data_IF_075630521925
#
_entry.id   IF_075630521925
#
_cell.length_a   1.000
_cell.length_b   1.000
_cell.length_c   1.000
_cell.angle_alpha   90.00
_cell.angle_beta   90.00
_cell.angle_gamma   90.00
#
_symmetry.space_group_name_H-M   'P 1'
#
loop_
_entity.id
_entity.type
_entity.pdbx_description
1 polymer ?
#
# COMPACT_ATOMS: atom_id res chain seq x y z
N UNK A 1 32.51 14.87 -6.70
CA UNK A 1 31.84 13.86 -6.54
C UNK A 1 31.78 12.94 -7.44
N UNK A 2 32.50 12.61 -7.67
CA UNK A 2 33.02 11.04 -8.66
C UNK A 2 31.17 10.01 -9.05
N UNK A 3 30.49 10.26 -9.10
CA UNK A 3 29.52 9.55 -9.03
C UNK A 3 29.64 8.06 -9.73
N UNK A 4 30.09 6.74 -8.22
CA UNK A 4 30.44 5.50 -9.05
C UNK A 4 29.13 5.15 -9.26
N UNK A 5 29.57 4.27 -10.30
CA UNK A 5 28.29 3.58 -10.77
C UNK A 5 27.89 2.74 -10.15
N UNK A 6 28.79 1.77 -9.22
CA UNK A 6 28.13 1.16 -8.27
C UNK A 6 27.05 1.62 -7.20
N UNK A 7 27.39 3.05 -6.92
CA UNK A 7 26.55 3.61 -6.38
C UNK A 7 25.20 3.83 -7.01
N UNK A 8 24.94 4.35 -7.88
CA UNK A 8 23.85 4.32 -8.10
C UNK A 8 23.01 3.14 -8.82
N UNK A 9 23.71 2.24 -9.32
CA UNK A 9 23.26 0.52 -9.18
C UNK A 9 22.06 0.34 -7.79
N UNK A 10 23.46 0.48 -7.22
CA UNK A 10 22.83 0.24 -5.26
C UNK A 10 21.38 1.55 -5.13
N UNK A 11 21.79 2.22 -5.31
CA UNK A 11 20.22 3.07 -5.06
C UNK A 11 19.36 2.78 -6.16
N UNK A 12 19.18 2.37 -7.16
CA UNK A 12 18.18 2.47 -8.41
C UNK A 12 17.88 1.00 -7.63
N UNK A 13 18.68 -0.36 -7.33
CA UNK A 13 17.95 -1.48 -6.63
C UNK A 13 16.76 -1.24 -5.34
N UNK A 14 17.64 -0.15 -4.06
CA UNK A 14 16.64 -0.07 -3.06
C UNK A 14 15.69 1.05 -3.31
N UNK A 15 15.64 1.59 -4.37
CA UNK A 15 14.56 2.45 -4.86
C UNK A 15 13.51 1.68 -5.64
N UNK A 16 14.07 0.52 -6.50
CA UNK A 16 12.63 -0.60 -6.92
C UNK A 16 11.94 -1.56 -6.24
N UNK A 17 12.74 -1.31 -5.23
CA UNK A 17 12.31 -2.79 -4.11
C UNK A 17 11.14 -1.74 -3.27
N UNK A 18 11.66 -0.54 -2.87
CA UNK A 18 11.22 0.81 -1.69
C UNK A 18 9.59 0.47 -2.59
N UNK A 19 9.77 0.91 -3.81
CA UNK A 19 8.67 0.74 -4.85
C UNK A 19 7.64 0.36 -5.01
N UNK A 20 7.95 -1.10 -4.89
CA UNK A 20 7.28 -1.95 -4.86
C UNK A 20 6.41 -2.19 -3.82
N UNK A 21 6.83 -2.13 -2.68
CA UNK A 21 6.52 -2.01 -1.48
C UNK A 21 5.30 -0.99 -1.06
N UNK A 22 5.92 0.28 -1.42
CA UNK A 22 4.36 1.66 -2.01
C UNK A 22 3.52 1.04 -2.76
N UNK A 23 4.18 0.09 -3.80
CA UNK A 23 2.62 -0.29 -4.89
C UNK A 23 1.41 -0.88 -4.18
N UNK A 24 2.10 -1.76 -3.12
CA UNK A 24 1.23 -2.61 -2.21
C UNK A 24 0.26 -1.92 -1.92
N UNK A 25 0.37 -0.91 -1.00
CA UNK A 25 -0.50 -0.27 -0.05
C UNK A 25 -1.26 0.74 -1.38
N UNK A 26 -0.84 1.57 -2.72
CA UNK A 26 -1.47 2.22 -3.78
C UNK A 26 -2.42 1.09 -3.98
N UNK A 27 -2.35 0.06 -4.73
CA UNK A 27 -2.84 -0.66 -5.59
C UNK A 27 -4.10 -1.40 -4.34
N UNK A 28 -3.43 -1.51 -3.49
CA UNK A 28 -4.65 -1.60 -1.91
C UNK A 28 -5.91 -0.48 -1.92
N UNK A 29 -5.54 0.75 -2.38
CA UNK A 29 -6.24 1.98 -2.61
C UNK A 29 -7.13 2.07 -3.62
N UNK A 30 -6.33 2.33 -4.39
CA UNK A 30 -6.99 1.64 -5.93
C UNK A 30 -8.00 0.49 -5.99
N UNK A 31 -7.73 -0.29 -4.82
CA UNK A 31 -9.09 -1.35 -5.17
C UNK A 31 -10.11 -0.87 -4.90
N UNK A 32 -10.02 -0.41 -3.55
CA UNK A 32 -10.92 0.00 -2.09
C UNK A 32 -11.67 1.14 -3.17
N UNK A 33 -11.19 2.03 -3.69
CA UNK A 33 -11.63 3.64 -4.64
C UNK A 33 -12.03 2.82 -5.81
N UNK A 34 -12.16 1.92 -6.85
CA UNK A 34 -12.21 1.46 -7.60
C UNK A 34 -13.53 0.37 -7.65
N UNK A 35 -14.01 0.61 -6.48
CA UNK A 35 -15.34 -0.32 -6.23
C UNK A 35 -16.30 0.43 -5.35
N UNK A 36 -15.57 1.46 -4.20
CA UNK A 36 -16.11 1.68 -3.60
C UNK A 36 -16.86 3.52 -3.37
N UNK A 37 -15.82 3.72 -4.39
CA UNK A 37 -15.74 5.49 -4.60
C UNK A 37 -15.52 6.28 -3.75
N UNK A 38 -15.10 5.86 -2.38
CA UNK A 38 -14.95 6.16 -0.90
C UNK A 38 -13.49 6.69 -0.75
N UNK A 39 -12.70 7.86 -0.38
CA UNK A 39 -11.65 7.82 0.22
C UNK A 39 -11.18 6.97 1.79
N UNK A 40 -10.54 5.87 2.30
CA UNK A 40 -10.47 5.56 3.21
C UNK A 40 -8.92 5.77 3.49
N UNK A 41 -9.10 7.04 4.78
CA UNK A 41 -8.07 7.26 5.27
C UNK A 41 -7.59 6.21 6.58
N UNK A 42 -8.54 5.22 7.37
CA UNK A 42 -7.70 4.71 7.66
C UNK A 42 -6.96 3.44 7.05
N UNK A 43 -6.69 3.38 5.60
CA UNK A 43 -6.29 2.59 4.77
C UNK A 43 -4.53 2.36 5.24
N UNK A 44 -3.95 3.28 5.56
CA UNK A 44 -2.50 3.28 6.57
C UNK A 44 -2.26 2.44 7.20
N UNK A 45 -3.56 2.88 8.05
CA UNK A 45 -3.30 1.94 9.54
C UNK A 45 -3.38 0.61 9.41
N UNK A 46 -3.95 0.24 8.38
CA UNK A 46 -3.98 -1.62 8.11
C UNK A 46 -2.57 -1.70 8.18
N UNK A 47 -1.75 -1.03 7.68
CA UNK A 47 -0.10 -1.38 7.15
C UNK A 47 0.80 -1.30 8.10
N UNK A 48 0.28 0.00 9.44
CA UNK A 48 0.73 -0.13 10.54
C UNK A 48 0.46 -1.41 11.21
N UNK A 49 -0.89 -2.03 11.28
CA UNK A 49 -1.00 -3.38 11.93
C UNK A 49 -0.08 -4.13 11.42
N UNK A 50 0.26 -4.15 10.49
CA UNK A 50 1.05 -5.43 9.75
C UNK A 50 2.37 -5.40 9.94
N UNK A 51 2.41 -4.18 10.42
CA UNK A 51 4.19 -4.24 10.70
C UNK A 51 4.10 -4.38 12.13
N UNK A 52 3.18 -3.95 13.07
CA UNK A 52 3.32 -4.34 14.43
C UNK A 52 2.71 -5.36 14.91
N UNK A 53 2.23 -6.61 14.06
CA UNK A 53 2.14 -8.05 14.07
C UNK A 53 3.40 -8.27 13.83
N UNK A 54 4.39 -8.07 12.90
CA UNK A 54 5.40 -8.90 12.69
C UNK A 54 6.35 -8.50 14.27
N UNK A 55 6.47 -7.31 14.44
CA UNK A 55 7.28 -6.95 15.99
C UNK A 55 6.69 -7.50 16.73
N UNK A 56 5.61 -7.92 17.15
CA UNK A 56 4.96 -8.88 18.28
C UNK A 56 5.09 -10.25 17.77
N UNK A 57 5.06 -10.79 16.93
CA UNK A 57 5.04 -12.43 16.40
C UNK A 57 6.36 -12.59 15.83
N UNK A 58 7.57 -12.07 15.77
CA UNK A 58 9.06 -12.67 16.39
C UNK A 58 9.84 -12.67 17.49
N UNK A 59 9.41 -11.69 18.07
CA UNK A 59 10.31 -11.82 19.60
C UNK A 59 8.95 -11.68 20.66
N UNK A 60 8.11 -11.68 20.39
CA UNK A 60 7.14 -12.72 21.40
C UNK A 60 6.62 -13.30 21.87
N UNK A 61 6.14 -13.79 20.54
CA UNK A 61 5.49 -15.24 20.01
C UNK A 61 6.68 -16.13 19.75
N UNK A 62 7.84 -15.56 19.55
CA UNK A 62 9.05 -16.42 18.40
C UNK A 62 8.66 -17.12 17.47
N UNK A 63 7.98 -16.88 16.41
CA UNK A 63 7.49 -17.22 15.10
C UNK A 63 8.91 -16.91 14.90
N UNK A 64 9.13 -17.52 13.37
CA UNK A 64 10.08 -17.57 12.08
C UNK A 64 9.41 -16.37 11.48
N UNK A 65 10.04 -16.20 10.39
CA UNK A 65 9.91 -14.86 9.48
C UNK A 65 8.84 -15.04 8.79
N UNK A 66 8.29 -16.54 7.86
CA UNK A 66 7.29 -16.98 7.21
C UNK A 66 6.02 -16.84 8.01
N UNK A 67 5.66 -18.06 8.91
CA UNK A 67 4.89 -17.48 9.60
C UNK A 67 3.99 -16.65 10.40
N UNK A 68 4.93 -15.93 10.87
CA UNK A 68 5.07 -14.23 11.16
C UNK A 68 4.01 -13.28 10.13
N UNK A 69 5.02 -13.21 8.56
CA UNK A 69 4.40 -13.05 7.21
C UNK A 69 2.96 -13.16 7.52
N UNK A 70 2.89 -14.10 6.95
CA UNK A 70 0.98 -14.73 6.80
C UNK A 70 0.47 -14.62 8.04
N UNK A 71 0.70 -14.52 9.16
CA UNK A 71 0.19 -14.04 10.68
C UNK A 71 -0.09 -12.18 10.38
N UNK A 72 0.94 -11.79 9.92
CA UNK A 72 0.30 -10.28 9.84
C UNK A 72 -0.83 -10.22 8.57
N UNK A 73 -0.69 -10.71 7.68
CA UNK A 73 -1.63 -10.70 6.60
C UNK A 73 -2.93 -11.21 6.67
N UNK A 74 -3.20 -12.39 7.59
CA UNK A 74 -4.11 -12.78 7.87
C UNK A 74 -4.84 -11.90 9.21
N UNK A 75 -4.09 -11.46 9.73
CA UNK A 75 -4.56 -10.30 11.02
C UNK A 75 -5.10 -9.05 10.42
N UNK A 76 -4.40 -8.47 9.28
CA UNK A 76 -5.02 -7.49 8.73
C UNK A 76 -6.32 -7.57 7.63
N UNK A 77 -6.00 -8.78 7.29
CA UNK A 77 -7.53 -9.38 6.64
C UNK A 77 -8.79 -8.92 7.10
N UNK A 78 -8.78 -9.81 8.78
CA UNK A 78 -9.57 -9.88 9.73
C UNK A 78 -9.74 -8.42 9.79
N UNK A 79 -9.05 -7.77 10.10
CA UNK A 79 -9.06 -6.34 10.61
C UNK A 79 -10.31 -5.59 10.02
N UNK A 80 -9.42 -5.33 8.48
CA UNK A 80 -10.23 -5.08 7.41
C UNK A 80 -11.44 -4.99 7.23
N UNK A 81 -11.79 -6.18 7.55
CA UNK A 81 -13.47 -7.01 7.85
C UNK A 81 -14.47 -6.51 8.62
N UNK A 82 -13.83 -6.21 9.65
CA UNK A 82 -14.63 -5.95 10.93
C UNK A 82 -14.70 -4.67 10.71
N UNK A 83 -13.76 -3.49 9.90
CA UNK A 83 -13.64 -2.65 9.69
C UNK A 83 -14.87 -2.18 8.76
N UNK A 84 -14.83 -3.10 7.62
CA UNK A 84 -15.60 -2.96 6.72
C UNK A 84 -17.70 -3.41 7.13
N UNK A 85 -17.56 -4.41 7.89
CA UNK A 85 -18.88 -4.82 8.30
C UNK A 85 -19.28 -3.81 9.22
N UNK A 86 -18.64 -2.56 10.42
CA UNK A 86 -19.05 -2.19 10.96
C UNK A 86 -19.15 -0.76 10.87
N UNK A 87 -18.21 -0.03 9.62
CA UNK A 87 -17.88 1.21 9.50
C UNK A 87 -18.53 1.38 7.57
N UNK A 88 -17.42 0.74 7.04
CA UNK A 88 -17.45 0.98 5.44
C UNK A 88 -19.02 0.14 4.48
N UNK A 89 -19.75 -0.76 5.11
CA UNK A 89 -20.41 -1.04 4.49
C UNK A 89 -21.83 -0.04 4.64
N UNK A 90 -21.73 0.80 5.69
CA UNK A 90 -22.48 2.16 6.03
C UNK A 90 -22.61 3.13 5.00
N UNK A 91 -21.43 3.63 4.58
CA UNK A 91 -20.58 4.38 4.16
C UNK A 91 -21.38 4.47 2.22
N UNK A 92 -21.67 5.23 1.33
CA UNK A 92 -22.02 5.37 0.45
C UNK A 92 -21.10 6.58 -0.59
N UNK A 93 -21.16 6.16 -2.16
CA UNK A 93 -20.12 6.92 -2.93
C UNK A 93 -20.65 7.89 -2.70
N UNK A 94 -22.13 8.82 -2.67
CA UNK A 94 -22.33 10.25 -2.69
C UNK A 94 -22.33 10.63 -1.54
N UNK A 95 -21.83 10.38 -0.04
CA UNK A 95 -21.41 10.58 0.93
C UNK A 95 -19.80 10.93 1.06
N UNK A 96 -19.58 11.63 0.36
CA UNK A 96 -17.80 11.97 0.11
C UNK A 96 -16.86 12.54 1.74
N UNK A 97 -17.79 13.58 1.95
CA UNK A 97 -17.56 14.19 3.28
C UNK A 97 -17.33 12.82 4.43
N UNK A 98 -18.43 12.19 4.38
CA UNK A 98 -18.83 11.68 5.38
C UNK A 98 -18.15 10.65 5.65
N UNK A 99 -17.55 10.32 4.67
CA UNK A 99 -16.41 8.83 4.21
C UNK A 99 -15.22 9.14 4.63
N UNK A 100 -14.65 10.78 5.04
CA UNK A 100 -13.52 11.00 4.96
C UNK A 100 -13.48 11.34 6.58
N UNK A 101 -14.58 11.91 6.87
CA UNK A 101 -14.91 11.88 8.74
C UNK A 101 -14.52 10.52 9.62
N UNK A 102 -15.78 9.88 8.46
CA UNK A 102 -15.71 8.37 9.20
C UNK A 102 -14.17 7.80 9.33
N UNK A 103 -13.67 7.74 8.57
CA UNK A 103 -12.09 6.89 8.23
C UNK A 103 -11.14 7.89 8.65
N UNK A 104 -10.66 9.38 8.94
CA UNK A 104 -10.25 9.76 10.00
C UNK A 104 -10.35 9.75 11.35
N UNK A 105 -11.72 9.36 11.85
CA UNK A 105 -11.87 9.22 13.47
C UNK A 105 -11.38 7.76 13.48
N UNK A 106 -11.33 6.82 12.99
CA UNK A 106 -11.04 5.51 12.86
C UNK A 106 -9.22 5.71 12.81
N UNK A 107 -8.91 6.41 11.57
CA UNK A 107 -7.52 5.94 11.47
C UNK A 107 -6.75 6.32 13.14
N UNK A 108 -7.46 7.84 13.92
CA UNK A 108 -7.07 8.31 15.57
C UNK A 108 -7.45 7.22 15.95
N UNK A 109 -8.42 6.72 16.12
CA UNK A 109 -8.84 5.45 16.85
C UNK A 109 -7.89 4.58 16.97
N UNK A 110 -6.99 4.02 15.87
CA UNK A 110 -5.98 2.84 15.53
C UNK A 110 -4.96 3.24 16.07
N UNK A 111 -4.54 3.98 15.92
CA UNK A 111 -2.90 5.16 16.20
C UNK A 111 -2.92 5.34 17.91
N UNK A 112 -4.09 5.53 18.48
CA UNK A 112 -4.22 5.77 20.04
C UNK A 112 -4.07 4.41 20.63
N UNK A 113 -4.91 3.50 20.22
CA UNK A 113 -5.03 2.45 20.16
C UNK A 113 -3.52 1.64 20.60
N UNK A 114 -2.85 1.91 19.19
CA UNK A 114 -1.66 1.28 18.93
C UNK A 114 -0.76 1.73 20.13
N UNK A 115 -0.75 3.10 20.28
CA UNK A 115 0.36 4.30 21.28
C UNK A 115 0.29 3.44 22.88
N UNK A 116 -1.41 3.19 23.29
CA UNK A 116 -1.54 2.37 24.37
C UNK A 116 -1.13 1.30 24.51
N UNK A 117 -1.30 0.22 23.44
CA UNK A 117 -1.09 -1.43 23.29
C UNK A 117 0.97 -1.13 23.34
N UNK A 118 1.62 -0.60 22.59
CA UNK A 118 2.68 -1.22 22.00
C UNK A 118 3.71 0.29 22.58
N UNK A 119 3.06 1.55 23.37
CA UNK A 119 3.94 3.08 23.27
C UNK A 119 4.14 3.69 22.20
N UNK A 120 4.82 4.79 22.11
CA UNK A 120 4.93 5.41 20.97
C UNK A 120 6.61 5.61 20.70
N UNK A 121 6.94 4.90 21.54
CA UNK A 121 8.95 4.50 21.38
C UNK A 121 8.58 3.55 19.97
N UNK A 122 9.79 4.39 19.03
CA UNK A 122 9.82 3.44 17.61
C UNK A 122 10.72 2.21 18.12
N UNK A 123 10.70 1.25 17.20
CA UNK A 123 10.99 -0.36 17.11
C UNK A 123 11.42 -0.46 15.84
N UNK A 124 12.62 -1.32 16.04
CA UNK A 124 13.53 -1.97 15.40
C UNK A 124 13.12 -3.21 14.70
N UNK A 125 12.49 -3.99 14.10
CA UNK A 125 12.29 -5.56 13.81
C UNK A 125 13.08 -6.15 13.30
N UNK A 126 13.85 -6.74 14.13
CA UNK A 126 15.27 -7.86 13.87
C UNK A 126 14.54 -9.20 13.08
N UNK A 127 14.92 -9.52 12.15
CA UNK A 127 14.93 -10.41 11.48
C UNK A 127 16.34 -11.76 11.31
N UNK A 128 16.23 -13.46 11.10
CA UNK A 128 17.52 -13.38 10.93
C UNK A 128 17.79 -13.47 9.37
N UNK A 129 16.70 -12.28 8.51
CA UNK A 129 17.17 -12.19 7.66
C UNK A 129 17.98 -10.53 6.96
N UNK A 130 17.92 -9.86 8.34
CA UNK A 130 18.63 -8.46 8.80
C UNK A 130 19.56 -8.14 8.06
N UNK A 131 20.78 -8.81 8.77
CA UNK A 131 22.21 -8.77 8.60
C UNK A 131 22.47 -9.31 7.00
N UNK A 132 22.39 -10.25 6.63
CA UNK A 132 22.63 -11.15 5.45
C UNK A 132 22.06 -10.28 4.18
N UNK A 133 22.55 -10.94 3.32
CA UNK A 133 22.20 -10.45 2.15
C UNK A 133 23.42 -10.64 0.77
N UNK A 134 22.53 -10.61 -0.30
CA UNK A 134 23.33 -10.97 -1.66
C UNK A 134 24.25 -10.24 -1.87
N UNK A 135 25.59 -10.56 -2.23
CA UNK A 135 26.80 -9.81 -2.54
C UNK A 135 27.04 -9.84 -4.05
N UNK A 136 27.29 -8.94 -4.71
CA UNK A 136 27.48 -9.01 -6.17
C UNK A 136 28.80 -7.77 -6.60
N UNK A 137 29.51 -8.56 -6.43
CA UNK A 137 30.71 -7.55 -6.35
C UNK A 137 30.71 -6.31 -5.35
N UNK A 138 30.72 -5.05 -5.54
CA UNK A 138 30.84 -3.80 -4.78
C UNK A 138 28.96 -4.01 -4.13
N UNK A 139 27.98 -4.66 -4.95
CA UNK A 139 26.51 -4.50 -4.53
C UNK A 139 26.48 -5.02 -3.48
N UNK A 140 25.33 -4.56 -2.24
CA UNK A 140 25.22 -5.30 -1.38
C UNK A 140 23.38 -5.59 -1.31
N UNK A 141 22.90 -6.36 -1.19
CA UNK A 141 20.84 -6.32 -1.36
C UNK A 141 20.55 -7.19 0.01
N UNK A 142 20.08 -6.73 0.66
CA UNK A 142 19.73 -7.36 2.22
C UNK A 142 18.46 -8.05 1.70
N UNK A 143 18.77 -9.86 2.13
CA UNK A 143 17.71 -10.36 2.02
C UNK A 143 16.12 -10.01 2.57
N UNK A 144 16.13 -9.35 3.77
CA UNK A 144 14.94 -8.64 3.87
C UNK A 144 14.32 -7.66 2.52
N UNK A 145 15.42 -6.99 2.14
CA UNK A 145 14.69 -6.45 0.40
C UNK A 145 13.95 -7.39 -0.68
N UNK A 146 15.10 -8.01 -0.73
CA UNK A 146 14.45 -9.23 -1.89
C UNK A 146 13.39 -9.98 -1.83
N UNK A 147 13.34 -10.77 -0.64
CA UNK A 147 11.84 -11.29 -0.07
C UNK A 147 10.84 -10.01 0.27
N UNK A 148 10.80 -8.91 0.14
CA UNK A 148 9.88 -7.83 -0.02
C UNK A 148 9.61 -7.62 -1.56
N UNK A 149 10.85 -7.64 -1.72
CA UNK A 149 10.20 -7.38 -3.42
C UNK A 149 9.63 -8.60 -4.49
N UNK A 150 10.47 -9.60 -3.57
CA UNK A 150 9.37 -11.12 -4.28
C UNK A 150 7.95 -11.60 -3.59
N UNK A 151 8.39 -11.20 -2.51
CA UNK A 151 5.95 -10.70 -2.13
C UNK A 151 5.02 -10.28 -3.01
N UNK A 152 5.69 -8.83 -3.22
CA UNK A 152 5.39 -8.15 -3.24
C UNK A 152 4.60 -8.43 -5.41
N UNK A 153 5.99 -8.89 -5.76
CA UNK A 153 5.69 -9.20 -7.24
C UNK A 153 4.43 -10.43 -7.15
N UNK A 154 5.09 -11.75 -6.05
CA UNK A 154 4.07 -12.44 -6.22
C UNK A 154 2.39 -11.90 -5.39
N UNK A 155 2.11 -11.03 -4.71
CA UNK A 155 0.96 -10.21 -4.55
C UNK A 155 -0.03 -9.78 -5.90
N UNK A 156 1.17 -8.80 -6.60
CA UNK A 156 0.30 -8.71 -8.41
C UNK A 156 0.50 -9.42 -8.75
N UNK A 157 1.12 -11.08 -9.39
CA UNK A 157 0.62 -11.62 -9.71
C UNK A 157 -0.27 -12.78 -9.27
N UNK A 158 -0.60 -12.73 -7.96
CA UNK A 158 -1.83 -13.36 -7.73
C UNK A 158 -2.88 -12.15 -7.99
N UNK A 159 -3.04 -11.46 -7.38
CA UNK A 159 -4.05 -10.13 -7.68
C UNK A 159 -4.21 -9.85 -8.93
N UNK A 160 -3.37 -10.19 -10.11
CA UNK A 160 -3.92 -10.15 -11.54
C UNK A 160 -4.54 -11.40 -11.92
N UNK A 161 -4.02 -12.55 -11.61
CA UNK A 161 -5.12 -13.26 -11.76
C UNK A 161 -6.20 -13.29 -11.45
N UNK A 162 -6.26 -13.13 -10.06
CA UNK A 162 -8.00 -12.82 -9.45
C UNK A 162 -8.36 -12.19 -9.75
N UNK A 163 -8.14 -10.74 -9.97
CA UNK A 163 -9.04 -9.45 -11.00
C UNK A 163 -9.61 -10.35 -12.22
N UNK A 164 -8.23 -10.72 -12.92
CA UNK A 164 -8.74 -11.36 -14.41
C UNK A 164 -9.18 -12.70 -15.09
N UNK A 165 -8.82 -13.62 -13.82
CA UNK A 165 -9.42 -14.92 -14.46
C UNK A 165 -11.07 -15.43 -13.01
N UNK A 166 -11.42 -14.34 -12.10
CA UNK A 166 -12.27 -15.12 -11.25
C UNK A 166 -13.83 -13.97 -11.57
N UNK A 167 -14.61 -14.42 -10.80
CA UNK A 167 -15.92 -14.07 -10.75
C UNK A 167 -15.88 -12.68 -10.10
N UNK A 168 -15.28 -12.40 -9.05
CA UNK A 168 -14.98 -11.38 -8.28
C UNK A 168 -14.28 -10.56 -8.98
N UNK A 169 -13.18 -10.45 -9.75
CA UNK A 169 -12.78 -9.66 -10.64
C UNK A 169 -13.75 -9.17 -11.96
N UNK A 170 -14.59 -9.97 -12.30
CA UNK A 170 -15.40 -9.77 -13.57
C UNK A 170 -16.15 -8.71 -12.69
N UNK A 171 -17.11 -8.81 -11.65
CA UNK A 171 -18.15 -8.01 -10.92
C UNK A 171 -17.19 -6.50 -10.59
N UNK A 172 -16.00 -6.81 -9.73
CA UNK A 172 -15.85 -5.79 -9.72
C UNK A 172 -15.13 -5.08 -11.07
N UNK A 173 -15.11 -5.44 -11.97
CA UNK A 173 -14.98 -4.32 -13.45
C UNK A 173 -16.64 -4.43 -14.02
N UNK A 174 -17.20 -4.74 -14.00
CA UNK A 174 -18.79 -4.49 -14.17
C UNK A 174 -19.32 -3.19 -13.14
N UNK A 175 -19.43 -3.56 -11.70
CA UNK A 175 -19.41 -2.36 -10.71
C UNK A 175 -18.66 -0.71 -11.26
N UNK A 176 -17.10 -1.18 -11.38
CA UNK A 176 -16.36 0.14 -11.62
C UNK A 176 -16.77 0.65 -13.30
N UNK A 177 -17.75 -0.08 -14.13
CA UNK A 177 -17.92 0.30 -15.33
C UNK A 177 -19.24 1.21 -15.48
N UNK A 178 -20.40 0.20 -14.39
CA UNK A 178 -21.84 1.69 -14.14
C UNK A 178 -22.12 0.39 -13.18
N UNK A 179 -22.80 0.80 -12.17
CA UNK A 179 -23.30 0.49 -10.86
C UNK A 179 -24.08 -0.41 -11.07
N UNK A 180 -25.46 0.71 -11.78
CA UNK A 180 -26.55 0.14 -11.40
C UNK A 180 -26.76 -0.89 -12.63
N UNK A 181 -26.19 -0.90 -13.61
CA UNK A 181 -26.31 -2.47 -14.75
C UNK A 181 -25.76 -3.49 -13.84
N UNK A 182 -24.52 -3.02 -13.37
CA UNK A 182 -24.65 -4.70 -12.52
C UNK A 182 -24.97 -4.98 -11.55
N UNK A 183 -25.82 -3.93 -10.53
CA UNK A 183 -27.31 -4.82 -9.99
C UNK A 183 -28.43 -5.17 -10.47
N UNK A 184 -28.61 -4.88 -11.81
CA UNK A 184 -29.90 -5.36 -12.94
C UNK A 184 -29.36 -6.96 -13.05
N UNK A 185 -28.07 -6.61 -13.35
CA UNK A 185 -28.04 -8.09 -13.44
C UNK A 185 -27.51 -9.07 -12.46
N UNK A 186 -27.84 -8.83 -11.41
CA UNK A 186 -27.52 -9.57 -10.10
C UNK A 186 -26.06 -10.00 -9.10
N UNK A 187 -25.62 -8.79 -9.96
CA UNK A 187 -24.07 -8.44 -8.90
C UNK A 187 -24.56 -7.73 -7.50
N UNK A 188 -24.20 -8.12 -6.56
CA UNK A 188 -23.96 -7.66 -4.90
C UNK A 188 -23.07 -6.61 -5.21
N UNK A 189 -23.13 -5.69 -4.99
CA UNK A 189 -21.89 -4.36 -5.02
C UNK A 189 -21.12 -4.43 -3.47
N UNK A 190 -22.28 -4.94 -2.39
CA UNK A 190 -21.33 -4.87 -0.72
C UNK A 190 -20.81 -6.13 -0.32
N UNK A 191 -20.91 -7.29 -1.22
CA UNK A 191 -20.18 -8.29 -1.07
C UNK A 191 -18.96 -7.95 -1.48
N UNK A 192 -18.71 -7.49 -3.20
CA UNK A 192 -17.93 -7.15 -3.77
C UNK A 192 -16.76 -6.26 -3.27
N UNK A 193 -17.77 -4.96 -2.68
CA UNK A 193 -16.54 -4.05 -1.70
C UNK A 193 -16.40 -4.41 -0.27
N UNK A 194 -16.80 -5.53 0.34
CA UNK A 194 -16.13 -6.00 1.41
C UNK A 194 -15.21 -7.15 0.96
N UNK A 195 -14.69 -7.57 -0.14
CA UNK A 195 -13.69 -8.54 -0.89
C UNK A 195 -12.72 -7.85 -1.11
N UNK A 196 -13.19 -6.96 -1.64
CA UNK A 196 -12.08 -5.56 -2.40
C UNK A 196 -11.66 -5.15 -0.92
N UNK A 197 -12.30 -4.47 0.06
CA UNK A 197 -11.63 -4.21 1.51
C UNK A 197 -10.59 -4.82 2.09
N UNK A 198 -11.03 -6.55 2.12
CA UNK A 198 -10.13 -7.87 2.92
C UNK A 198 -9.30 -8.04 1.95
N UNK A 199 -9.10 -7.88 0.53
CA UNK A 199 -7.69 -8.03 -0.25
C UNK A 199 -6.81 -6.34 -0.01
N UNK A 200 -7.64 -5.47 0.06
CA UNK A 200 -6.79 -4.58 0.21
C UNK A 200 -5.74 -4.38 1.71
N UNK A 201 -6.79 -4.82 2.47
CA UNK A 201 -6.17 -5.14 3.87
C UNK A 201 -5.13 -6.06 4.09
N UNK A 202 -5.10 -7.17 3.20
CA UNK A 202 -4.12 -8.08 3.03
C UNK A 202 -2.86 -7.63 2.23
N UNK A 203 -3.07 -6.83 1.11
CA UNK A 203 -2.03 -6.15 0.69
C UNK A 203 -1.02 -5.00 1.74
N UNK A 204 -1.98 -4.42 2.58
CA UNK A 204 -1.26 -3.22 3.45
C UNK A 204 -0.42 -4.41 4.33
N UNK A 205 -1.12 -5.45 5.13
CA UNK A 205 -0.63 -6.26 6.00
C UNK A 205 0.93 -6.61 5.51
N UNK A 206 1.01 -7.00 4.13
CA UNK A 206 2.19 -7.34 3.37
C UNK A 206 3.27 -6.81 3.30
N UNK A 207 2.46 -4.97 2.64
CA UNK A 207 3.53 -4.09 3.38
C UNK A 207 4.17 -3.73 4.30
N UNK A 208 3.02 -3.65 5.35
CA UNK A 208 3.68 -3.70 6.68
C UNK A 208 4.61 -4.37 6.75
N UNK A 209 4.38 -5.74 7.12
CA UNK A 209 5.45 -6.67 7.00
C UNK A 209 6.79 -6.78 6.41
N UNK A 210 6.60 -6.33 5.36
CA UNK A 210 7.91 -5.98 4.25
C UNK A 210 8.95 -5.26 4.44
N UNK A 211 8.13 -4.07 4.98
CA UNK A 211 8.49 -2.77 5.58
C UNK A 211 8.96 -2.12 7.39
N UNK A 212 8.67 -3.06 7.40
CA UNK A 212 9.06 -3.21 9.37
C UNK A 212 10.49 -3.71 9.30
N UNK A 213 11.38 -4.38 8.66
CA UNK A 213 12.59 -4.40 9.12
C UNK A 213 13.38 -3.10 8.22
N UNK A 214 12.93 -2.62 7.46
CA UNK A 214 13.57 -1.79 6.47
C UNK A 214 13.48 -0.78 7.27
N UNK A 215 12.67 -0.05 8.32
CA UNK A 215 12.59 1.41 9.02
C UNK A 215 11.88 1.16 10.26
N UNK A 216 12.09 2.20 11.06
CA UNK A 216 11.60 1.86 12.39
C UNK A 216 9.84 1.89 12.43
N UNK A 217 9.35 1.06 13.02
CA UNK A 217 7.90 0.99 13.35
C UNK A 217 7.23 1.71 14.49
N UNK A 218 6.88 2.70 13.67
CA UNK A 218 5.65 3.29 14.73
C UNK A 218 4.33 3.71 14.58
N UNK A 219 3.81 3.91 15.50
CA UNK A 219 1.93 4.16 15.57
C UNK A 219 1.74 5.05 14.46
N UNK A 220 2.42 5.82 14.13
CA UNK A 220 2.52 7.19 12.85
C UNK A 220 2.63 6.71 11.96
N UNK A 221 3.32 5.62 11.59
CA UNK A 221 4.13 5.32 10.11
C UNK A 221 2.84 5.50 8.98
N UNK A 222 1.90 4.58 9.40
CA UNK A 222 0.84 4.41 8.33
C UNK A 222 0.16 5.59 7.87
N UNK A 223 0.14 6.90 8.37
CA UNK A 223 -0.70 8.29 8.15
C UNK A 223 0.63 8.69 7.16
N UNK A 224 2.26 8.51 7.40
CA UNK A 224 3.25 9.02 6.59
C UNK A 224 2.45 8.48 5.34
N UNK A 225 2.57 6.95 5.22
CA UNK A 225 2.56 5.70 3.85
C UNK A 225 1.44 5.97 3.07
N UNK A 226 0.25 6.10 4.07
CA UNK A 226 -0.97 6.41 3.46
C UNK A 226 -1.10 7.79 2.65
N UNK A 227 -0.56 9.40 2.70
CA UNK A 227 -0.08 10.23 2.22
C UNK A 227 0.97 9.67 1.31
N UNK A 228 2.15 9.21 0.93
CA UNK A 228 2.36 8.81 0.06
C UNK A 228 1.17 7.75 -0.72
N UNK A 229 0.71 7.09 -0.76
CA UNK A 229 -0.22 6.18 -1.23
C UNK A 229 -1.11 6.81 -2.11
N UNK A 230 -1.97 7.69 -1.13
CA UNK A 230 -2.69 8.65 -2.20
C UNK A 230 -1.84 9.58 -3.21
N UNK A 231 -0.81 10.08 -3.47
CA UNK A 231 0.11 10.24 -4.05
C UNK A 231 0.33 9.52 -5.10
N UNK A 232 0.37 8.65 -5.27
CA UNK A 232 0.59 7.56 -5.84
C UNK A 232 -0.16 7.46 -6.99
N UNK A 233 -1.52 6.81 -6.08
CA UNK A 233 -2.73 6.62 -6.61
C UNK A 233 -3.06 8.01 -7.50
N UNK A 234 -3.08 9.23 -7.04
CA UNK A 234 -3.27 10.52 -7.93
C UNK A 234 -2.43 10.33 -9.33
N UNK A 235 -1.11 9.71 -9.17
CA UNK A 235 -0.20 10.22 -10.36
C UNK A 235 -0.50 8.79 -11.09
N UNK A 236 -1.01 7.70 -10.44
CA UNK A 236 -1.20 7.07 -11.62
C UNK A 236 -2.45 6.64 -11.72
N UNK A 237 -3.16 7.44 -11.40
CA UNK A 237 -5.03 7.70 -12.15
C UNK A 237 -5.53 6.89 -10.81
N UNK A 238 -6.47 7.54 -10.41
CA UNK A 238 -7.91 6.93 -9.43
C UNK A 238 -8.52 5.50 -9.76
N UNK A 239 -8.13 4.48 -9.12
CA UNK A 239 -8.83 3.29 -9.65
C UNK A 239 -8.18 2.44 -10.59
N UNK A 240 -6.95 3.35 -11.14
CA UNK A 240 -5.88 2.38 -12.05
C UNK A 240 -4.90 1.30 -11.27
N UNK A 241 -5.08 0.78 -11.22
CA UNK A 241 -4.02 -0.56 -11.20
C UNK A 241 -2.70 -0.49 -11.24
N UNK A 242 -2.53 -0.68 -12.43
CA UNK A 242 -1.21 -0.67 -13.50
C UNK A 242 -0.74 0.67 -13.00
N UNK A 243 -0.87 1.64 -13.65
CA UNK A 243 -0.75 3.00 -13.19
C UNK A 243 -0.12 3.06 -11.71
N UNK A 244 -1.03 2.90 -10.90
CA UNK A 244 -0.75 3.10 -9.15
C UNK A 244 0.60 2.26 -9.11
N UNK A 245 0.50 0.81 -9.65
CA UNK A 245 2.37 -0.13 -9.39
C UNK A 245 3.49 0.89 -10.59
N UNK A 246 2.86 1.71 -11.57
CA UNK A 246 4.28 2.28 -12.22
C UNK A 246 4.51 3.61 -11.58
N UNK A 247 3.89 4.44 -11.12
CA UNK A 247 3.90 5.46 -10.12
C UNK A 247 4.65 4.89 -9.01
N UNK A 248 4.41 4.11 -8.12
CA UNK A 248 5.15 3.53 -7.35
C UNK A 248 6.34 3.22 -7.37
N UNK A 249 6.65 2.73 -8.35
CA UNK A 249 7.94 1.99 -8.74
C UNK A 249 8.70 3.72 -9.36
N UNK A 250 8.48 4.00 -9.37
CA UNK A 250 8.95 5.36 -10.39
C UNK A 250 9.01 6.39 -9.06
N UNK A 251 8.46 6.69 -8.05
CA UNK A 251 8.53 7.30 -6.89
C UNK A 251 9.67 6.97 -5.71
N UNK A 252 9.65 5.27 -5.90
CA UNK A 252 10.61 4.88 -5.04
C UNK A 252 11.99 5.05 -5.46
N UNK A 253 12.13 4.83 -6.85
CA UNK A 253 13.50 5.78 -7.61
C UNK A 253 13.83 6.85 -7.37
N UNK A 254 12.85 7.83 -7.36
CA UNK A 254 13.22 9.11 -7.17
C UNK A 254 13.63 9.17 -5.85
N UNK A 255 12.78 8.85 -4.87
CA UNK A 255 12.80 8.58 -3.47
C UNK A 255 14.32 7.96 -3.12
N UNK A 256 14.69 7.09 -3.54
CA UNK A 256 16.15 6.89 -3.03
C UNK A 256 17.11 7.48 -3.90
N UNK A 257 16.99 7.87 -5.28
CA UNK A 257 18.16 8.67 -5.58
C UNK A 257 18.71 10.25 -4.59
N UNK A 258 17.38 10.97 -4.79
CA UNK A 258 17.20 12.00 -3.68
C UNK A 258 17.85 12.09 -1.90
N UNK A 259 17.40 10.79 -1.60
CA UNK A 259 18.27 10.69 -0.43
C UNK A 259 19.41 10.13 -0.84
N UNK A 260 19.86 9.47 -1.62
CA UNK A 260 21.67 9.50 -1.71
C UNK A 260 22.39 10.61 -2.18
N UNK A 261 21.81 11.57 -2.96
CA UNK A 261 22.45 12.62 -3.33
C UNK A 261 22.21 13.81 -2.41
N UNK A 262 21.02 13.98 -1.72
CA UNK A 262 20.60 15.45 -0.76
C UNK A 262 20.20 14.29 0.29
N UNK A 263 20.20 15.75 1.26
CA UNK A 263 19.47 15.56 2.76
C UNK A 263 18.17 14.48 2.67
N UNK A 264 17.64 13.61 3.93
CA UNK A 264 16.83 12.86 3.40
C UNK A 264 15.23 13.95 3.93
N UNK A 265 15.15 14.74 4.43
CA UNK A 265 14.35 15.61 3.95
C UNK A 265 13.86 16.14 2.89
N UNK A 266 14.40 16.01 2.21
CA UNK A 266 14.07 16.22 0.95
C UNK A 266 13.37 15.12 -0.06
N UNK A 267 13.84 13.90 0.25
CA UNK A 267 12.77 12.40 -0.05
C UNK A 267 11.87 12.74 0.18
N UNK A 268 10.88 13.29 0.89
CA UNK A 268 9.56 13.05 1.67
C UNK A 268 9.04 14.46 0.50
N UNK A 269 9.93 15.79 0.94
CA UNK A 269 9.43 16.61 0.22
C UNK A 269 9.10 16.39 -1.59
N UNK A 270 9.96 16.02 -2.34
CA UNK A 270 10.27 15.32 -3.27
C UNK A 270 8.59 14.84 -3.95
N UNK A 271 7.97 14.17 -3.48
CA UNK A 271 6.82 13.18 -3.40
C UNK A 271 5.27 14.03 -3.86
N UNK A 272 6.02 14.93 -2.57
CA UNK A 272 4.41 15.95 -2.76
C UNK A 272 4.95 16.95 -4.27
N UNK A 273 5.72 17.30 -4.25
CA UNK A 273 6.27 18.15 -5.40
C UNK A 273 6.05 17.68 -6.61
N UNK A 274 6.20 16.25 -6.45
CA UNK A 274 6.30 15.81 -8.30
C UNK A 274 4.36 15.60 -8.49
N UNK A 275 3.93 14.99 -7.26
CA UNK A 275 2.24 15.15 -6.93
C UNK A 275 1.81 16.56 -7.69
N UNK A 276 1.99 17.42 -7.08
CA UNK A 276 1.62 18.65 -7.32
C UNK A 276 2.43 19.11 -9.10
N UNK A 277 3.06 19.01 -9.15
CA UNK A 277 3.60 18.94 -10.73
C UNK A 277 2.92 17.95 -11.78
N UNK A 278 2.51 16.91 -11.51
CA UNK A 278 1.59 15.70 -11.90
C UNK A 278 0.22 16.72 -12.41
N UNK A 279 -0.02 16.73 -10.99
CA UNK A 279 -1.58 17.43 -11.22
C UNK A 279 -1.98 18.29 -12.00
N UNK A 280 -1.07 19.43 -11.77
CA UNK A 280 -0.92 20.65 -12.49
C UNK A 280 -0.83 20.66 -14.20
N UNK A 281 0.11 19.46 -14.68
CA UNK A 281 0.23 19.38 -15.68
C UNK A 281 -0.76 17.82 -16.47
N UNK A 282 -1.25 17.06 -15.75
CA UNK A 282 -2.04 16.75 -15.75
C UNK A 282 -3.64 15.61 -14.78
N UNK A 283 -4.24 16.52 -14.35
CA UNK A 283 -5.53 16.38 -13.62
C UNK A 283 -5.70 14.97 -13.15
N UNK A 284 -6.07 14.49 -14.54
CA UNK A 284 -6.60 12.88 -14.74
C UNK A 284 -5.29 12.02 -14.17
N UNK A 285 -4.05 12.19 -13.45
CA UNK A 285 -3.21 11.36 -13.70
C UNK A 285 -2.46 11.19 -14.57
N UNK A 286 -1.29 10.48 -14.51
CA UNK A 286 -0.46 10.06 -15.95
C UNK A 286 -1.03 9.08 -16.57
N UNK A 287 -1.89 7.77 -16.10
CA UNK A 287 -2.44 6.87 -16.94
C UNK A 287 -3.74 7.09 -16.57
N UNK A 288 -4.15 8.08 -17.63
CA UNK A 288 -5.64 8.04 -17.85
C UNK A 288 -6.67 6.69 -17.82
N UNK A 289 -7.60 6.08 -17.04
CA UNK A 289 -8.43 5.50 -17.38
C UNK A 289 -8.94 5.13 -18.56
N UNK A 290 -8.91 4.88 -19.64
CA UNK A 290 -9.89 4.27 -20.88
C UNK A 290 -11.22 4.51 -20.80
N UNK A 291 -12.15 5.59 -19.72
CA UNK A 291 -13.31 5.93 -19.82
C UNK A 291 -13.99 6.22 -21.88
N UNK A 292 -14.32 5.14 -22.03
CA UNK A 292 -15.51 5.48 -23.12
C UNK A 292 -16.02 6.59 -23.18
N UNK A 293 -15.72 7.73 -23.58
CA UNK A 293 -16.84 8.58 -24.13
C UNK A 293 -17.56 8.40 -24.72
N UNK A 294 -19.18 8.10 -23.94
CA UNK A 294 -20.29 8.42 -24.14
C UNK A 294 -20.46 9.85 -25.02
N UNK A 295 -20.33 10.08 -25.93
CA UNK A 295 -21.02 10.89 -26.94
C UNK A 295 -22.63 10.71 -26.80
#
# INVERSE_FOLDING_TARGET
MTIDAVYLVQLTLNGITLGLIYALIAVGLSLIFGVMEIINFAHGELLMLGAFAMTFALPVVGLLYWPALAGAILATMVVGLVIYELLLVRLKPDEFERSILVTLGLSIILIHVMQYVFTATPRLVDTQYGFEGVEIGSIRITWTRVIGAAAALAAFAGLYFVLRHTQFGRAMRAIAQNREAALMVGIRPLVVARNAVVLAAGLCGLAGAAISPLQLVTPYMGQFLLFKAFALVIIGGLGNIPGAIVAAVGLGLIESWIGGFFEIAWQEAAVFVIMIVVLFLRPDGLFKRGGMRVG
#
